data_IF_387761896065
#
_entry.id   IF_387761896065
#
_cell.length_a   1.000
_cell.length_b   1.000
_cell.length_c   1.000
_cell.angle_alpha   90.00
_cell.angle_beta   90.00
_cell.angle_gamma   90.00
#
_symmetry.space_group_name_H-M   'P 1'
#
loop_
_entity.id
_entity.type
_entity.pdbx_description
1 polymer ?
#
# COMPACT_ATOMS: atom_id res chain seq x y z
N UNK A 1 6.56 -24.38 -1.11
CA UNK A 1 6.06 -22.96 -1.49
C UNK A 1 6.44 -21.72 -1.23
N UNK A 2 7.16 -20.72 -2.01
CA UNK A 2 7.17 -19.17 -1.94
C UNK A 2 5.87 -18.74 -1.13
N UNK A 3 6.17 -18.20 0.27
CA UNK A 3 5.08 -17.83 0.51
C UNK A 3 4.65 -16.03 0.11
N UNK A 4 3.99 -15.85 -0.99
CA UNK A 4 3.64 -15.16 -2.30
C UNK A 4 2.37 -14.10 -1.56
N UNK A 5 2.49 -13.00 -1.59
CA UNK A 5 1.21 -12.39 -1.20
C UNK A 5 1.23 -11.17 -2.11
N UNK A 6 0.16 -11.03 -2.27
CA UNK A 6 -0.23 -9.71 -3.49
C UNK A 6 -0.54 -8.75 -3.19
N UNK A 7 -0.85 -7.41 -3.59
CA UNK A 7 -0.90 -6.63 -3.61
C UNK A 7 -1.43 -5.83 -4.59
N UNK A 8 -2.86 -5.93 -4.61
CA UNK A 8 -3.98 -6.08 -5.82
C UNK A 8 -3.83 -4.08 -5.84
N UNK A 9 -3.58 -3.75 -7.00
CA UNK A 9 -3.44 -1.97 -6.98
C UNK A 9 -5.03 -1.76 -8.11
N UNK A 10 -5.54 -0.99 -6.84
CA UNK A 10 -7.13 -0.44 -7.88
C UNK A 10 -6.68 0.71 -8.55
N UNK A 11 -6.32 0.91 -9.95
CA UNK A 11 -6.30 2.08 -10.94
C UNK A 11 -7.49 3.20 -11.48
N UNK A 12 -8.03 3.66 -10.45
CA UNK A 12 -8.88 3.99 -10.72
C UNK A 12 -9.02 5.76 -10.50
N UNK A 13 -7.89 6.44 -10.43
CA UNK A 13 -7.76 8.07 -10.77
C UNK A 13 -8.07 8.46 -11.87
N UNK A 14 -8.44 7.93 -12.78
CA UNK A 14 -8.67 8.46 -13.93
C UNK A 14 -10.92 8.54 -13.74
N UNK A 15 -10.59 10.12 -13.52
CA UNK A 15 -12.51 10.34 -12.91
C UNK A 15 -13.18 10.07 -14.53
N UNK A 16 -12.28 9.86 -15.68
CA UNK A 16 -13.04 9.81 -16.75
C UNK A 16 -13.38 8.40 -17.32
N UNK A 17 -12.44 7.07 -17.18
CA UNK A 17 -12.69 5.99 -17.23
C UNK A 17 -13.45 5.65 -15.83
N UNK A 18 -12.91 6.08 -14.85
CA UNK A 18 -13.45 5.46 -13.22
C UNK A 18 -14.51 6.82 -12.64
N UNK A 19 -15.71 7.15 -13.06
CA UNK A 19 -16.62 8.34 -12.12
C UNK A 19 -16.53 7.71 -10.98
N UNK A 20 -17.49 8.71 -9.94
CA UNK A 20 -17.90 8.29 -8.93
C UNK A 20 -18.60 6.75 -8.71
N UNK A 21 -19.60 7.01 -9.81
CA UNK A 21 -20.96 5.69 -9.68
C UNK A 21 -20.22 4.52 -10.44
N UNK A 22 -19.09 4.34 -10.86
CA UNK A 22 -18.57 3.32 -11.00
C UNK A 22 -17.52 2.85 -10.11
N UNK A 23 -16.78 3.36 -9.53
CA UNK A 23 -16.38 3.07 -8.38
C UNK A 23 -17.00 1.63 -7.64
N UNK A 24 -18.23 1.62 -6.92
CA UNK A 24 -18.32 0.67 -5.91
C UNK A 24 -18.72 -0.34 -6.67
N UNK A 25 -19.38 -0.10 -8.50
CA UNK A 25 -19.15 -1.91 -9.30
C UNK A 25 -17.89 -2.51 -8.99
N UNK A 26 -17.14 -0.90 -9.54
CA UNK A 26 -15.66 -1.79 -9.59
C UNK A 26 -15.00 -2.23 -8.60
N UNK A 27 -15.12 -1.98 -7.06
CA UNK A 27 -14.46 -2.60 -6.08
C UNK A 27 -14.86 -4.16 -5.89
N UNK A 28 -16.11 -4.05 -5.73
CA UNK A 28 -17.24 -4.69 -5.36
C UNK A 28 -16.95 -5.97 -6.37
N UNK A 29 -16.97 -5.67 -7.52
CA UNK A 29 -16.33 -6.97 -8.72
C UNK A 29 -15.48 -7.40 -8.29
N UNK A 30 -13.79 -6.79 -8.11
CA UNK A 30 -12.83 -7.18 -8.03
C UNK A 30 -13.09 -7.97 -6.66
N UNK A 31 -13.27 -7.29 -5.45
CA UNK A 31 -13.46 -8.06 -4.18
C UNK A 31 -14.05 -9.52 -4.65
N UNK A 32 -15.04 -10.13 -5.06
CA UNK A 32 -15.81 -10.83 -5.93
C UNK A 32 -14.69 -12.10 -6.13
N UNK A 33 -13.94 -11.56 -7.38
CA UNK A 33 -13.28 -12.11 -7.85
C UNK A 33 -12.37 -12.36 -6.72
N UNK A 34 -11.46 -11.81 -6.76
CA UNK A 34 -10.33 -11.92 -5.41
C UNK A 34 -10.70 -12.85 -4.37
N UNK A 35 -11.55 -12.05 -3.55
CA UNK A 35 -12.26 -13.97 -2.13
C UNK A 35 -12.68 -14.87 -2.75
N UNK A 36 -13.06 -15.18 -3.55
CA UNK A 36 -13.35 -16.52 -4.58
C UNK A 36 -12.45 -17.26 -4.73
N UNK A 37 -11.16 -16.96 -5.32
CA UNK A 37 -10.16 -17.08 -6.03
C UNK A 37 -8.44 -17.16 -5.03
N UNK A 38 -8.34 -16.10 -3.97
CA UNK A 38 -7.56 -15.84 -2.88
C UNK A 38 -7.79 -16.24 -1.61
N UNK A 39 -6.72 -16.96 -0.82
CA UNK A 39 -7.01 -17.12 0.56
C UNK A 39 -6.69 -15.91 1.12
N UNK A 40 -8.06 -15.26 2.25
CA UNK A 40 -8.08 -13.82 2.30
C UNK A 40 -6.60 -13.43 3.09
N UNK A 41 -6.18 -14.20 3.68
CA UNK A 41 -4.59 -14.01 4.59
C UNK A 41 -3.35 -13.52 3.05
N UNK A 42 -3.79 -14.00 2.00
CA UNK A 42 -2.54 -13.98 0.90
C UNK A 42 -2.84 -12.53 -0.10
N UNK A 43 -3.93 -11.72 -0.15
CA UNK A 43 -3.38 -10.58 -0.85
C UNK A 43 -4.19 -8.69 0.05
N UNK A 44 -3.57 -7.97 -0.25
CA UNK A 44 -4.92 -6.45 -0.02
C UNK A 44 -5.00 -5.92 -1.01
N UNK A 45 -6.10 -4.67 -0.84
CA UNK A 45 -5.86 -3.87 -1.84
C UNK A 45 -5.45 -2.71 -1.55
N UNK A 46 -4.94 -2.10 -2.54
CA UNK A 46 -3.87 -1.00 -2.67
C UNK A 46 -4.75 0.06 -3.88
N UNK A 47 -4.49 1.63 -3.56
CA UNK A 47 -4.68 2.37 -4.14
C UNK A 47 -4.57 3.90 -4.09
N UNK A 48 -4.11 4.58 -5.25
CA UNK A 48 -3.73 5.85 -4.96
C UNK A 48 -5.14 7.10 -4.59
N UNK A 49 -6.45 5.86 -5.19
CA UNK A 49 -8.09 6.76 -4.93
C UNK A 49 -8.09 6.60 -3.46
N UNK A 50 -8.05 7.06 -3.38
CA UNK A 50 -9.33 7.41 -1.47
C UNK A 50 -10.68 6.57 -1.81
N UNK A 51 -11.43 7.42 -3.31
CA UNK A 51 -12.99 7.02 -2.91
C UNK A 51 -12.75 5.10 -3.87
N UNK A 52 -11.63 4.56 -4.22
CA UNK A 52 -12.24 3.23 -3.98
C UNK A 52 -11.01 2.50 -2.63
N UNK A 53 -10.26 2.80 -1.78
CA UNK A 53 -10.24 2.38 -0.89
C UNK A 53 -11.58 2.88 0.32
N UNK A 54 -12.19 3.84 0.12
CA UNK A 54 -13.46 4.21 0.41
C UNK A 54 -14.66 2.76 0.49
N UNK A 55 -14.56 2.69 -0.57
CA UNK A 55 -15.56 2.11 -1.43
C UNK A 55 -15.28 0.47 -1.19
N UNK A 56 -13.82 -0.23 -0.69
CA UNK A 56 -13.70 -1.81 -0.20
C UNK A 56 -13.70 -1.42 1.55
N UNK A 57 -13.31 -0.34 1.86
CA UNK A 57 -13.65 -0.56 3.48
C UNK A 57 -15.69 -0.55 3.99
N UNK A 58 -16.20 -0.03 2.57
CA UNK A 58 -17.68 -0.42 3.07
C UNK A 58 -18.46 -1.46 2.17
N UNK A 59 -17.96 -1.85 1.37
CA UNK A 59 -18.12 -3.58 0.97
C UNK A 59 -17.80 -4.36 1.83
N UNK A 60 -16.31 -4.49 2.45
CA UNK A 60 -15.38 -5.58 3.11
C UNK A 60 -14.57 -4.78 4.18
N UNK A 61 -14.93 -4.32 4.81
CA UNK A 61 -14.65 -4.01 6.44
C UNK A 61 -13.39 -4.66 7.00
N UNK A 62 -13.75 -5.57 6.69
CA UNK A 62 -12.21 -6.97 7.28
C UNK A 62 -11.11 -6.90 5.99
N UNK A 63 -11.08 -6.56 5.20
CA UNK A 63 -10.07 -6.56 4.38
C UNK A 63 -8.83 -5.73 4.01
N UNK A 64 -7.72 -5.98 3.97
CA UNK A 64 -6.69 -5.33 4.27
C UNK A 64 -6.53 -4.47 3.59
N UNK A 65 -6.27 -2.85 3.50
CA UNK A 65 -6.14 -2.39 2.57
C UNK A 65 -4.79 -1.38 2.64
N UNK A 66 -4.45 -0.61 1.85
CA UNK A 66 -2.64 -0.01 1.87
C UNK A 66 -3.47 1.46 0.91
N UNK A 67 -2.89 2.73 1.30
CA UNK A 67 -3.36 3.80 0.61
C UNK A 67 -1.48 4.21 0.06
N UNK A 68 -1.73 4.25 -0.91
CA UNK A 68 -0.58 4.66 -1.69
C UNK A 68 -0.51 6.34 -2.15
N UNK A 69 0.83 6.76 -1.72
CA UNK A 69 0.89 8.22 -2.08
C UNK A 69 2.23 8.51 -2.92
N UNK A 70 2.41 9.16 -3.95
CA UNK A 70 3.48 10.15 -4.71
C UNK A 70 3.66 11.13 -3.91
N UNK A 71 3.29 11.67 -2.76
CA UNK A 71 3.87 13.16 -2.15
C UNK A 71 4.32 12.21 -0.69
N UNK A 72 5.51 13.34 -0.46
CA UNK A 72 5.87 12.98 1.30
C UNK A 72 4.66 12.76 1.97
N UNK A 73 4.57 11.92 2.84
CA UNK A 73 3.57 11.96 3.75
C UNK A 73 3.57 12.92 4.84
N UNK A 74 2.10 13.37 5.11
CA UNK A 74 1.75 14.32 6.08
C UNK A 74 1.17 13.87 7.40
N UNK A 75 0.71 14.81 8.70
CA UNK A 75 0.16 14.04 9.24
C UNK A 75 -1.83 14.04 9.03
N UNK A 76 -1.97 14.97 7.90
CA UNK A 76 -3.12 14.78 7.40
C UNK A 76 -3.18 13.32 6.56
N UNK A 77 -2.47 13.07 5.62
CA UNK A 77 -2.54 11.91 4.91
C UNK A 77 -2.15 11.08 5.77
N UNK A 78 -1.74 10.84 7.31
CA UNK A 78 -1.75 9.57 7.97
C UNK A 78 -3.09 9.26 8.79
N UNK A 79 -3.64 10.60 9.04
CA UNK A 79 -5.32 10.82 9.29
C UNK A 79 -6.14 10.02 8.31
N UNK A 80 -6.04 10.74 7.62
CA UNK A 80 -7.15 10.08 6.40
C UNK A 80 -7.25 8.73 5.78
N UNK A 81 -6.29 8.15 5.76
CA UNK A 81 -5.60 7.00 5.79
C UNK A 81 -6.51 5.92 7.22
N UNK A 82 -5.67 6.66 7.99
CA UNK A 82 -6.58 6.06 9.55
C UNK A 82 -8.28 6.04 9.31
N UNK A 83 -8.51 7.07 8.83
CA UNK A 83 -10.05 7.10 9.08
C UNK A 83 -11.12 6.51 7.98
N UNK A 84 -10.14 5.95 6.95
CA UNK A 84 -10.45 5.20 6.04
C UNK A 84 -10.26 3.50 6.15
N UNK A 85 -9.84 3.30 7.49
CA UNK A 85 -9.34 1.96 7.97
C UNK A 85 -8.17 1.40 7.16
N UNK A 86 -7.65 1.75 6.67
CA UNK A 86 -6.45 1.32 5.29
C UNK A 86 -5.42 0.94 7.15
N UNK A 87 -4.77 -0.16 6.38
CA UNK A 87 -3.26 -0.67 7.38
C UNK A 87 -2.65 -0.59 7.34
N UNK A 88 -1.99 0.03 6.24
CA UNK A 88 -0.89 0.45 5.29
C UNK A 88 -1.26 1.79 4.92
N UNK A 89 -0.14 2.72 5.15
CA UNK A 89 0.55 3.84 4.34
C UNK A 89 2.08 3.75 3.63
N UNK A 90 1.49 3.81 1.87
CA UNK A 90 2.81 3.33 1.10
C UNK A 90 3.75 4.61 0.52
N UNK A 91 4.24 4.86 0.98
CA UNK A 91 5.40 6.27 0.64
C UNK A 91 6.73 6.12 -0.11
N UNK A 92 6.85 7.73 -1.03
CA UNK A 92 8.47 7.11 -1.41
C UNK A 92 9.10 7.80 -0.46
N UNK A 93 10.54 6.94 -0.48
CA UNK A 93 11.63 6.70 0.03
C UNK A 93 11.81 8.23 0.46
N UNK A 94 12.26 8.72 -0.71
CA UNK A 94 13.12 9.77 -1.26
C UNK A 94 12.42 10.98 -0.55
N UNK A 95 11.15 11.14 0.14
CA UNK A 95 10.30 12.05 0.57
C UNK A 95 10.14 12.10 1.83
N UNK A 96 10.55 10.60 2.40
CA UNK A 96 9.86 10.40 4.03
C UNK A 96 11.30 10.75 4.74
N UNK A 97 10.48 11.32 5.87
CA UNK A 97 11.78 10.53 6.89
C UNK A 97 11.51 10.01 8.05
N UNK A 98 12.77 9.96 8.96
CA UNK A 98 12.46 8.74 10.14
C UNK A 98 11.39 9.33 10.76
N UNK A 99 10.86 10.38 10.91
CA UNK A 99 9.87 10.95 11.75
C UNK A 99 8.87 10.70 11.42
N UNK A 100 8.77 11.07 10.15
CA UNK A 100 7.57 10.87 8.98
C UNK A 100 7.03 9.22 9.19
N UNK A 101 7.73 8.05 9.57
CA UNK A 101 7.89 6.69 9.38
C UNK A 101 7.81 6.66 10.46
N UNK A 102 7.93 6.98 11.80
CA UNK A 102 7.36 6.59 12.99
C UNK A 102 6.41 6.78 13.28
N UNK A 103 5.90 8.50 12.89
CA UNK A 103 4.14 8.53 12.78
C UNK A 103 3.39 7.94 12.27
N UNK A 104 3.38 7.26 11.23
CA UNK A 104 3.26 6.06 10.54
C UNK A 104 2.85 5.17 11.36
N UNK A 105 3.65 4.79 11.52
CA UNK A 105 3.38 2.93 12.52
C UNK A 105 2.86 3.59 13.97
N UNK A 106 2.94 4.38 14.55
CA UNK A 106 2.26 5.04 16.11
C UNK A 106 0.91 5.30 15.95
N UNK A 107 0.81 5.59 14.33
CA UNK A 107 -0.97 5.41 14.17
C UNK A 107 -1.21 3.85 14.10
N UNK A 108 -0.46 3.16 14.08
CA UNK A 108 -1.22 1.75 13.78
C UNK A 108 -1.12 1.23 12.26
N UNK A 109 -0.60 1.93 11.95
CA UNK A 109 -0.16 1.29 10.20
C UNK A 109 0.86 0.71 10.24
N UNK A 110 1.23 -0.13 9.11
CA UNK A 110 2.22 -0.67 8.09
C UNK A 110 2.46 0.21 7.47
N UNK A 111 4.66 0.31 7.49
CA UNK A 111 5.23 1.31 6.66
C UNK A 111 5.76 0.64 5.33
N UNK A 112 5.53 1.23 3.92
CA UNK A 112 5.64 0.94 2.86
C UNK A 112 6.51 1.55 2.34
N UNK A 113 7.48 1.47 1.95
CA UNK A 113 8.60 2.73 1.10
C UNK A 113 8.63 1.93 -0.29
N UNK A 114 8.61 3.17 -1.35
CA UNK A 114 9.42 2.75 -3.28
C UNK A 114 9.73 4.42 -3.54
N UNK A 115 9.76 4.18 -4.60
CA UNK A 115 10.72 2.49 -5.21
C UNK A 115 12.06 2.46 -4.35
N UNK A 116 12.80 1.75 -4.18
CA UNK A 116 13.69 1.28 -3.08
C UNK A 116 14.60 0.94 -4.70
N UNK A 117 15.85 1.36 -4.98
CA UNK A 117 16.45 1.29 -6.21
C UNK A 117 18.21 0.91 -5.87
N UNK A 118 18.43 0.92 -4.94
CA UNK A 118 19.86 0.73 -4.59
C UNK A 118 19.98 0.13 -2.79
N UNK A 119 20.99 -0.41 -2.47
CA UNK A 119 20.94 -1.26 -1.17
C UNK A 119 21.07 -0.31 0.11
N UNK A 120 21.28 1.20 -0.28
CA UNK A 120 21.61 2.12 0.91
C UNK A 120 19.73 2.12 1.07
N UNK A 121 19.05 2.85 0.61
CA UNK A 121 17.51 2.83 0.28
C UNK A 121 17.06 2.05 0.89
N UNK A 122 17.55 0.24 0.78
CA UNK A 122 16.82 -0.82 1.57
C UNK A 122 17.22 -0.50 3.09
N UNK A 123 18.73 -0.47 3.48
CA UNK A 123 19.24 -0.25 4.38
C UNK A 123 18.47 0.61 5.54
N UNK A 124 18.22 1.69 4.76
CA UNK A 124 17.65 2.61 4.80
C UNK A 124 15.62 2.28 6.04
N UNK A 125 15.31 1.95 4.85
CA UNK A 125 13.62 1.58 5.16
C UNK A 125 13.87 0.46 6.00
N UNK A 126 14.24 -0.51 5.92
CA UNK A 126 14.53 -1.06 7.56
C UNK A 126 14.97 -0.84 8.60
N UNK A 127 16.12 0.30 8.30
CA UNK A 127 16.19 0.89 9.55
C UNK A 127 15.12 1.77 9.90
N UNK A 128 14.25 2.23 9.38
CA UNK A 128 12.82 3.21 9.75
C UNK A 128 11.95 2.42 9.99
N UNK A 129 12.02 1.39 9.87
CA UNK A 129 11.14 -0.60 10.25
C UNK A 129 9.97 -0.52 9.17
N UNK A 130 10.43 -0.14 7.76
CA UNK A 130 9.31 -0.60 7.22
C UNK A 130 8.65 -2.02 6.99
N UNK A 131 7.51 -2.33 6.81
CA UNK A 131 6.84 -4.09 6.96
C UNK A 131 7.61 -4.47 5.49
N UNK A 132 7.37 -3.16 4.07
CA UNK A 132 7.58 -3.78 2.74
C UNK A 132 8.26 -2.73 2.66
N UNK A 133 9.34 -3.42 1.26
CA UNK A 133 10.00 -2.21 0.39
C UNK A 133 9.68 -2.96 -0.94
N UNK A 134 9.63 -2.01 -1.45
CA UNK A 134 9.23 -1.86 -3.38
C UNK A 134 10.28 -1.57 -3.92
N UNK A 135 10.72 -2.55 -4.95
CA UNK A 135 11.98 -2.31 -5.82
C UNK A 135 11.30 -2.87 -7.46
N UNK A 136 11.60 -2.34 -8.47
CA UNK A 136 11.47 -2.26 -10.22
C UNK A 136 12.35 -3.52 -10.10
N UNK A 137 13.40 -3.88 -9.58
CA UNK A 137 15.25 -4.86 -9.77
C UNK A 137 15.22 -5.50 -8.12
N UNK A 138 14.17 -6.18 -8.00
CA UNK A 138 14.13 -7.10 -6.40
C UNK A 138 15.40 -7.64 -6.51
N UNK A 139 15.84 -8.54 -7.69
CA UNK A 139 17.26 -9.42 -8.02
C UNK A 139 18.76 -9.14 -7.38
N UNK A 140 18.39 -7.27 -7.86
CA UNK A 140 19.86 -6.92 -7.84
C UNK A 140 19.89 -6.61 -6.14
N UNK A 141 18.66 -6.15 -5.24
CA UNK A 141 19.05 -6.27 -4.17
C UNK A 141 19.57 -7.19 -3.18
N UNK A 142 18.98 -8.44 -3.64
CA UNK A 142 18.83 -9.67 -3.09
C UNK A 142 20.26 -10.22 -3.09
N UNK A 143 21.10 -9.44 -4.48
CA UNK A 143 22.59 -10.13 -4.72
C UNK A 143 23.53 -9.39 -3.63
N UNK A 144 23.16 -8.00 -3.17
CA UNK A 144 24.05 -7.47 -2.59
C UNK A 144 23.64 -7.86 -0.94
N UNK A 145 22.86 -8.29 -0.64
CA UNK A 145 22.32 -8.89 0.53
C UNK A 145 22.82 -10.21 1.28
N UNK A 146 23.58 -11.12 0.05
CA UNK A 146 24.17 -12.40 0.30
C UNK A 146 25.51 -12.47 0.94
N UNK A 147 25.46 -13.10 2.13
CA UNK A 147 27.42 -13.03 2.76
C UNK A 147 28.01 -13.19 1.81
#
# INVERSE_FOLDING_TARGET
KPDIYLMLEMKTTDTTTYPDEKIELYCRQLHEIASRMLPADTYCFISFDLRALAAIHRIAPEAFTGYLSSKAPTETMIAEAKQLGCGRLSVPIETTTRQLARKIKEAGMQLSLWPIRKQEDADLAVLWGASIICSDAPSDLLKSAAP
#
